data_IF_409006130267
#
_entry.id   IF_409006130267
#
_cell.length_a   1.000
_cell.length_b   1.000
_cell.length_c   1.000
_cell.angle_alpha   90.00
_cell.angle_beta   90.00
_cell.angle_gamma   90.00
#
_symmetry.space_group_name_H-M   'P 1'
#
loop_
_entity.id
_entity.type
_entity.pdbx_description
1 polymer ?
#
# COMPACT_ATOMS: atom_id res chain seq x y z
N UNK A 1 -11.30 15.81 -18.63
CA UNK A 1 -10.94 14.92 -17.99
C UNK A 1 -10.22 15.08 -16.79
N UNK A 2 -10.59 14.83 -15.61
CA UNK A 2 -10.41 15.04 -13.82
C UNK A 2 -9.19 14.40 -13.75
N UNK A 3 -8.30 15.06 -13.48
CA UNK A 3 -7.42 14.56 -12.50
C UNK A 3 -7.36 13.34 -11.30
N UNK A 4 -7.03 12.38 -11.72
CA UNK A 4 -7.26 11.53 -10.47
C UNK A 4 -6.76 12.12 -9.26
N UNK A 5 -7.30 12.11 -7.97
CA UNK A 5 -6.72 12.93 -6.53
C UNK A 5 -6.04 12.18 -6.16
N UNK A 6 -5.96 10.78 -6.56
CA UNK A 6 -5.25 9.69 -5.50
C UNK A 6 -4.17 9.00 -6.38
N UNK A 7 -3.35 8.18 -5.54
CA UNK A 7 -2.30 7.25 -6.41
C UNK A 7 -3.16 5.77 -5.55
N UNK A 8 -3.30 4.41 -6.26
CA UNK A 8 -3.18 3.31 -6.07
C UNK A 8 -2.11 2.78 -5.97
N UNK A 9 -2.00 2.54 -4.85
CA UNK A 9 -0.68 1.22 -4.60
C UNK A 9 -1.06 -0.13 -4.32
N UNK A 10 -0.80 -1.48 -4.76
CA UNK A 10 -1.56 -2.22 -4.88
C UNK A 10 -0.25 -3.46 -4.58
N UNK A 11 -0.28 -4.40 -3.82
CA UNK A 11 0.45 -5.56 -3.44
C UNK A 11 -0.32 -6.82 -3.34
N UNK A 12 0.42 -7.80 -3.89
CA UNK A 12 -0.61 -9.45 -3.82
C UNK A 12 0.53 -10.02 -2.69
N UNK A 13 0.13 -11.25 -2.22
CA UNK A 13 0.59 -12.02 -1.50
C UNK A 13 -0.11 -13.26 -0.79
N UNK A 14 0.87 -14.48 -0.86
CA UNK A 14 0.24 -15.77 -0.48
C UNK A 14 0.03 -16.32 -2.03
N UNK A 15 1.04 -16.11 -3.51
CA UNK A 15 1.28 -16.62 -4.39
C UNK A 15 -0.17 -15.66 -5.08
N UNK A 16 -0.01 -14.82 -4.83
CA UNK A 16 -1.39 -13.82 -5.85
C UNK A 16 -2.38 -14.03 -5.23
N UNK A 17 -3.60 -14.90 -4.27
CA UNK A 17 -4.70 -15.16 -3.76
C UNK A 17 -4.89 -13.81 -3.37
N UNK A 18 -3.65 -12.95 -2.49
CA UNK A 18 -4.79 -12.02 -1.87
C UNK A 18 -3.91 -10.56 -2.60
N UNK A 19 -4.73 -9.59 -2.95
CA UNK A 19 -4.41 -8.42 -3.26
C UNK A 19 -5.16 -7.32 -3.28
N UNK A 20 -4.46 -6.69 -1.96
CA UNK A 20 -5.16 -5.41 -1.62
C UNK A 20 -4.69 -3.96 -2.00
N UNK A 21 -5.63 -2.92 -2.38
CA UNK A 21 -5.34 -2.09 -3.08
C UNK A 21 -5.31 -0.70 -1.60
N UNK A 22 -4.58 0.12 -1.81
CA UNK A 22 -4.54 1.50 -1.03
C UNK A 22 -5.10 2.78 -1.78
N UNK A 23 -5.32 3.67 -1.80
CA UNK A 23 -5.46 4.93 -2.35
C UNK A 23 -5.55 5.92 -1.15
N UNK A 24 -3.76 6.42 -1.72
CA UNK A 24 -3.01 7.82 -1.18
C UNK A 24 -3.53 8.88 -2.04
N UNK A 25 -3.82 10.11 -1.23
CA UNK A 25 -4.11 11.20 -1.80
C UNK A 25 -2.64 11.80 -2.68
N UNK A 26 -2.71 12.23 -3.69
CA UNK A 26 -1.36 13.11 -4.14
C UNK A 26 -0.24 14.16 -3.12
N UNK A 27 -1.31 14.64 -2.67
CA UNK A 27 -0.09 15.56 -1.80
C UNK A 27 0.05 14.18 -0.84
N UNK A 28 -0.31 13.12 -0.19
CA UNK A 28 0.47 12.37 0.72
C UNK A 28 1.51 11.70 0.16
N UNK A 29 1.03 11.37 -0.85
CA UNK A 29 2.14 10.31 -2.07
C UNK A 29 3.64 10.89 -2.66
N UNK A 30 3.18 12.87 -2.73
CA UNK A 30 4.54 13.42 -2.66
C UNK A 30 5.34 13.53 -1.31
N UNK A 31 4.93 13.74 -0.14
CA UNK A 31 5.78 13.46 1.04
C UNK A 31 5.72 12.05 0.92
N UNK A 32 5.68 10.70 0.78
CA UNK A 32 5.92 9.85 0.74
C UNK A 32 7.51 9.57 0.10
N UNK A 33 7.21 10.02 -1.43
CA UNK A 33 8.20 9.65 -2.60
C UNK A 33 9.34 10.64 -1.82
N UNK A 34 9.18 11.67 -1.02
CA UNK A 34 10.47 12.44 -0.15
C UNK A 34 11.07 11.36 1.04
N UNK A 35 10.44 10.62 1.41
CA UNK A 35 11.41 9.58 2.40
C UNK A 35 10.23 9.83 3.97
N UNK A 36 8.85 10.40 3.34
CA UNK A 36 7.74 10.54 4.78
C UNK A 36 7.27 9.50 5.10
N UNK A 37 7.04 8.91 6.70
CA UNK A 37 6.71 7.67 6.77
C UNK A 37 4.87 8.15 7.14
N UNK A 38 4.37 6.91 6.53
CA UNK A 38 3.02 7.08 5.63
C UNK A 38 2.43 5.68 6.19
N UNK A 39 1.03 5.64 7.06
CA UNK A 39 0.34 4.22 6.59
C UNK A 39 -1.10 4.92 6.71
N UNK A 40 -1.26 3.42 5.49
CA UNK A 40 -2.90 3.68 5.15
C UNK A 40 -3.36 2.53 5.48
N UNK A 41 -4.74 2.08 5.84
CA UNK A 41 -5.37 0.96 5.90
C UNK A 41 -6.35 0.62 4.69
N UNK A 42 -6.78 -0.58 4.46
CA UNK A 42 -7.65 -1.07 3.13
C UNK A 42 -8.16 -2.42 4.37
N UNK A 43 -9.22 -2.61 3.50
CA UNK A 43 -10.04 -4.04 3.53
C UNK A 43 -9.45 -4.97 2.39
N UNK A 44 -8.92 -5.94 2.87
CA UNK A 44 -9.38 -7.11 1.45
C UNK A 44 -9.91 -8.40 2.32
N UNK A 45 -10.21 -9.69 1.53
CA UNK A 45 -11.25 -10.74 1.25
C UNK A 45 -10.31 -12.12 1.41
N UNK A 46 -10.10 -12.95 1.97
CA UNK A 46 -9.16 -13.77 1.96
C UNK A 46 -10.04 -15.15 2.90
N UNK A 47 -10.24 -16.36 2.27
CA UNK A 47 -11.37 -17.23 2.28
C UNK A 47 -12.71 -16.96 3.01
N UNK A 48 -13.36 -16.09 2.26
CA UNK A 48 -14.78 -15.37 2.58
C UNK A 48 -14.88 -14.85 4.04
N UNK A 49 -13.89 -14.52 4.69
CA UNK A 49 -13.45 -13.47 5.69
C UNK A 49 -12.99 -12.55 5.50
N UNK A 50 -13.43 -11.31 6.03
CA UNK A 50 -13.19 -9.77 5.47
C UNK A 50 -11.90 -9.39 6.84
N UNK A 51 -10.35 -9.04 6.51
CA UNK A 51 -9.16 -8.33 6.96
C UNK A 51 -8.73 -7.69 6.63
N UNK A 52 -8.27 -6.42 7.53
CA UNK A 52 -7.35 -5.44 7.67
C UNK A 52 -5.95 -5.39 7.26
N UNK A 53 -5.57 -4.71 6.41
CA UNK A 53 -4.20 -4.75 5.67
C UNK A 53 -3.62 -3.04 5.94
N UNK A 54 -2.43 -2.97 6.38
CA UNK A 54 -1.85 -1.89 7.00
C UNK A 54 -0.56 -1.62 6.47
N UNK A 55 -0.63 -0.90 5.19
CA UNK A 55 0.39 0.02 4.23
C UNK A 55 1.28 0.56 4.61
N UNK A 56 3.02 0.46 5.48
CA UNK A 56 3.64 1.51 6.09
C UNK A 56 4.30 1.84 5.22
N UNK A 57 4.58 2.87 4.83
CA UNK A 57 5.57 3.27 3.79
C UNK A 57 6.69 4.24 4.58
N UNK A 58 7.69 3.91 3.81
CA UNK A 58 9.13 4.41 4.33
C UNK A 58 9.56 3.69 5.85
N UNK A 59 8.79 2.05 5.88
CA UNK A 59 8.91 1.61 7.09
C UNK A 59 9.37 0.04 6.84
N UNK A 60 10.85 -0.55 7.56
CA UNK A 60 11.23 0.06 8.54
C UNK A 60 12.67 0.91 7.84
N UNK A 61 12.44 1.27 6.49
CA UNK A 61 13.45 1.69 5.79
C UNK A 61 12.96 3.08 4.82
N UNK A 62 13.76 3.87 4.53
CA UNK A 62 13.50 4.80 3.60
C UNK A 62 13.33 4.69 2.20
N UNK A 63 12.12 4.36 1.67
CA UNK A 63 11.96 3.59 0.17
C UNK A 63 11.14 2.02 0.00
N UNK A 64 10.91 1.38 1.90
CA UNK A 64 10.32 0.69 2.09
C UNK A 64 9.18 0.62 2.12
N UNK A 65 8.25 -0.59 1.83
CA UNK A 65 7.19 -0.92 2.00
C UNK A 65 6.87 -2.49 2.68
N UNK A 66 6.12 -2.02 4.15
CA UNK A 66 6.12 -3.14 4.55
C UNK A 66 4.39 -3.16 4.77
N UNK A 67 3.29 -4.48 4.93
CA UNK A 67 2.29 -4.74 4.51
C UNK A 67 1.52 -5.13 5.65
N UNK A 68 1.08 -5.24 6.75
CA UNK A 68 0.51 -6.18 8.20
C UNK A 68 -1.20 -6.52 7.95
N UNK A 69 -0.85 -7.78 8.41
CA UNK A 69 -2.72 -7.59 8.54
C UNK A 69 -2.86 -7.73 10.41
N UNK A 70 -4.39 -8.02 10.37
CA UNK A 70 -4.64 -8.08 11.65
C UNK A 70 -4.34 -8.66 12.81
N UNK A 71 -3.57 -10.13 12.93
CA UNK A 71 -3.17 -10.97 13.61
C UNK A 71 -1.35 -10.52 14.13
N UNK A 72 -0.83 -9.13 13.44
CA UNK A 72 0.36 -8.89 13.64
C UNK A 72 1.27 -9.66 12.54
N UNK A 73 0.59 -10.44 11.83
CA UNK A 73 1.03 -10.70 10.34
C UNK A 73 2.02 -10.55 9.46
N UNK A 74 2.45 -10.35 8.47
CA UNK A 74 3.57 -9.79 7.66
C UNK A 74 3.27 -10.37 6.02
N UNK A 75 2.24 -9.43 5.32
CA UNK A 75 2.02 -10.04 3.98
C UNK A 75 2.68 -9.49 2.90
N UNK A 76 4.03 -8.31 3.34
CA UNK A 76 4.35 -7.94 2.27
C UNK A 76 5.82 -7.30 3.17
N UNK A 77 6.83 -7.40 2.48
CA UNK A 77 7.71 -6.85 3.43
C UNK A 77 8.64 -6.48 1.72
N UNK A 78 9.02 -5.10 1.25
CA UNK A 78 10.01 -4.88 0.08
C UNK A 78 9.81 -3.61 0.18
N UNK A 79 10.13 -3.20 -1.60
CA UNK A 79 10.63 -1.42 -1.58
C UNK A 79 9.68 -1.16 -2.67
N UNK A 80 8.72 0.09 -1.95
CA UNK A 80 8.04 0.53 -2.52
C UNK A 80 7.47 0.74 -4.05
N UNK A 81 8.77 0.55 -4.96
CA UNK A 81 8.90 -0.13 -6.37
C UNK A 81 8.85 -1.63 -6.97
N UNK A 82 8.67 -2.05 -5.42
CA UNK A 82 8.04 -3.60 -6.31
C UNK A 82 6.32 -3.24 -5.92
N UNK A 83 5.65 -2.41 -5.43
CA UNK A 83 4.47 -2.37 -5.41
C UNK A 83 3.59 -1.59 -6.81
N UNK A 84 2.62 -2.21 -7.27
CA UNK A 84 1.90 -1.95 -8.49
C UNK A 84 0.82 -0.45 -8.15
N UNK A 85 1.85 0.75 -8.97
CA UNK A 85 1.24 1.86 -8.38
C UNK A 85 0.49 2.25 -9.81
N UNK A 86 -0.65 3.33 -9.51
CA UNK A 86 -1.63 3.57 -10.71
C UNK A 86 -1.98 4.96 -10.02
N UNK A 87 -2.41 5.98 -11.27
CA UNK A 87 -2.29 7.76 -11.37
C UNK A 87 -1.30 7.94 -10.35
N UNK A 88 -1.38 9.21 -10.58
CA UNK A 88 -0.64 10.35 -10.09
C UNK A 88 0.56 10.61 -10.85
N UNK A 89 0.44 10.52 -12.22
CA UNK A 89 0.64 11.31 -13.23
C UNK A 89 0.40 12.42 -13.47
N UNK A 90 1.46 13.62 -13.62
CA UNK A 90 0.89 15.05 -13.40
C UNK A 90 0.67 15.54 -14.69
#
# INVERSE_FOLDING_TARGET
>A
MTKRKYVDVTVDWADGVVVATVKIPIADWEEIRKGKKYVECTNYWYEGRRFTAGFHFNSPKKGGLRVTYNDGGEGFIGEISEAIIKGGEI
#
